data_IF_065635692222
#
_entry.id   IF_065635692222
#
_cell.length_a   1.000
_cell.length_b   1.000
_cell.length_c   1.000
_cell.angle_alpha   90.00
_cell.angle_beta   90.00
_cell.angle_gamma   90.00
#
_symmetry.space_group_name_H-M   'P 1'
#
loop_
_entity.id
_entity.type
_entity.pdbx_description
1 polymer ?
#
# COMPACT_ATOMS: atom_id res chain seq x y z
N UNK A 1 35.14 -26.12 -68.73
CA UNK A 1 34.98 -26.41 -67.43
C UNK A 1 34.05 -25.85 -66.70
N UNK A 2 34.18 -24.72 -66.80
CA UNK A 2 33.65 -23.50 -65.68
C UNK A 2 31.99 -23.81 -65.96
N UNK A 3 31.29 -23.81 -67.11
CA UNK A 3 30.10 -23.72 -67.23
C UNK A 3 28.97 -25.31 -66.63
N UNK A 4 29.47 -26.40 -66.48
CA UNK A 4 29.13 -27.17 -66.62
C UNK A 4 28.88 -27.33 -64.74
N UNK A 5 29.74 -26.89 -63.78
CA UNK A 5 29.83 -26.88 -62.73
C UNK A 5 28.52 -26.33 -61.99
N UNK A 6 28.21 -25.58 -62.80
CA UNK A 6 27.19 -24.20 -62.48
C UNK A 6 25.53 -24.84 -63.13
N UNK A 7 25.72 -25.77 -63.69
CA UNK A 7 24.32 -26.91 -64.18
C UNK A 7 24.17 -27.69 -63.28
N UNK A 8 24.86 -28.51 -62.65
CA UNK A 8 25.20 -29.28 -61.67
C UNK A 8 24.45 -29.16 -60.42
N UNK A 9 24.68 -27.55 -59.94
CA UNK A 9 24.35 -27.17 -58.52
C UNK A 9 22.77 -26.61 -59.46
N UNK A 10 22.54 -26.26 -59.82
CA UNK A 10 20.96 -26.13 -60.63
C UNK A 10 20.41 -26.94 -60.44
N UNK A 11 20.63 -28.08 -60.81
CA UNK A 11 19.61 -29.28 -60.88
C UNK A 11 19.70 -30.16 -59.48
N UNK A 12 20.72 -30.03 -58.29
CA UNK A 12 20.57 -30.03 -57.09
C UNK A 12 19.02 -29.39 -56.14
N UNK A 13 19.66 -28.17 -56.87
CA UNK A 13 18.43 -27.29 -56.12
C UNK A 13 16.58 -27.25 -56.57
N UNK A 14 16.92 -27.47 -57.71
CA UNK A 14 15.40 -28.09 -58.47
C UNK A 14 15.04 -29.49 -57.71
N UNK A 15 16.04 -30.43 -57.51
CA UNK A 15 15.18 -31.64 -56.68
C UNK A 15 15.05 -31.26 -54.83
N UNK A 16 15.65 -30.41 -54.81
CA UNK A 16 15.12 -29.69 -53.05
C UNK A 16 13.79 -29.56 -52.86
N UNK A 17 13.08 -28.87 -54.17
CA UNK A 17 12.30 -27.67 -53.88
C UNK A 17 11.02 -28.16 -54.35
N UNK A 18 11.00 -29.77 -55.40
CA UNK A 18 9.91 -30.57 -56.20
C UNK A 18 9.20 -31.74 -55.15
N UNK A 19 9.84 -31.53 -53.19
CA UNK A 19 9.31 -32.54 -53.05
C UNK A 19 8.29 -32.41 -51.87
N UNK A 20 7.09 -31.24 -52.00
CA UNK A 20 6.11 -30.76 -51.43
C UNK A 20 5.27 -32.01 -52.16
N UNK A 21 5.21 -32.64 -52.42
CA UNK A 21 4.68 -33.51 -52.63
C UNK A 21 4.21 -35.14 -51.80
N UNK A 22 5.44 -34.98 -51.01
CA UNK A 22 5.59 -36.42 -49.68
C UNK A 22 5.23 -35.79 -48.38
N UNK A 23 4.84 -34.19 -48.28
CA UNK A 23 4.48 -34.29 -46.95
C UNK A 23 3.29 -35.15 -45.96
N UNK A 24 3.28 -35.68 -45.72
CA UNK A 24 2.20 -36.22 -44.80
C UNK A 24 1.66 -35.64 -44.08
N UNK A 25 0.40 -35.51 -44.14
CA UNK A 25 -1.22 -34.75 -43.42
C UNK A 25 -0.81 -33.99 -42.15
N UNK A 26 0.14 -34.96 -41.40
CA UNK A 26 0.53 -35.30 -39.86
C UNK A 26 0.97 -34.16 -39.64
N UNK A 27 1.90 -33.11 -40.17
CA UNK A 27 2.92 -31.86 -39.92
C UNK A 27 1.79 -30.31 -38.92
N UNK A 28 0.50 -29.98 -39.54
CA UNK A 28 -0.43 -29.29 -39.09
C UNK A 28 -1.21 -30.27 -38.48
N UNK A 29 -1.12 -31.76 -37.64
CA UNK A 29 -2.13 -32.19 -36.99
C UNK A 29 -1.89 -32.53 -35.61
N UNK A 30 -2.66 -32.00 -34.75
CA UNK A 30 -2.56 -32.09 -32.96
C UNK A 30 -1.54 -33.30 -33.19
N UNK A 31 -1.37 -34.25 -33.50
CA UNK A 31 -0.48 -35.98 -33.30
C UNK A 31 1.01 -35.15 -33.78
N UNK A 32 1.24 -34.35 -34.30
CA UNK A 32 2.95 -33.42 -34.65
C UNK A 32 3.19 -32.60 -33.79
N UNK A 33 2.27 -31.96 -33.13
CA UNK A 33 2.31 -31.05 -31.91
C UNK A 33 2.68 -31.53 -30.52
N UNK A 34 1.96 -32.97 -30.76
CA UNK A 34 1.93 -33.41 -29.73
C UNK A 34 3.03 -34.33 -29.25
N UNK A 35 3.52 -35.16 -30.33
CA UNK A 35 4.73 -36.01 -30.30
C UNK A 35 6.06 -35.62 -31.14
N UNK A 36 6.26 -34.00 -31.39
CA UNK A 36 7.22 -33.35 -32.06
C UNK A 36 8.58 -33.40 -30.84
N UNK A 37 9.57 -33.18 -31.34
CA UNK A 37 11.18 -33.36 -31.14
C UNK A 37 11.27 -32.37 -29.75
N UNK A 38 10.47 -31.51 -29.91
CA UNK A 38 10.74 -30.11 -28.99
C UNK A 38 9.48 -30.65 -27.74
N UNK A 39 8.43 -31.57 -27.97
CA UNK A 39 7.77 -31.99 -26.39
C UNK A 39 8.23 -33.45 -26.31
N UNK A 40 9.56 -33.48 -25.89
CA UNK A 40 9.98 -34.32 -24.55
C UNK A 40 9.84 -33.76 -23.57
N UNK A 41 8.70 -34.23 -23.16
CA UNK A 41 8.56 -34.18 -21.45
C UNK A 41 7.69 -33.07 -21.05
N UNK A 42 6.75 -32.07 -21.43
CA UNK A 42 5.96 -31.60 -20.59
C UNK A 42 4.58 -32.26 -20.89
N UNK A 43 4.29 -33.16 -19.99
CA UNK A 43 3.05 -33.43 -20.03
C UNK A 43 1.87 -32.13 -19.31
N UNK A 44 1.04 -31.46 -19.66
CA UNK A 44 0.29 -30.38 -19.68
C UNK A 44 -0.04 -30.47 -18.32
N UNK A 45 0.20 -29.64 -17.52
CA UNK A 45 -0.06 -29.88 -15.81
C UNK A 45 -1.59 -29.11 -16.09
N UNK A 46 -2.25 -29.88 -14.50
CA UNK A 46 -3.32 -29.44 -15.04
C UNK A 46 -3.60 -27.60 -14.51
N UNK A 47 -2.55 -27.89 -13.71
CA UNK A 47 -2.39 -26.16 -13.46
C UNK A 47 -2.10 -24.79 -14.57
N UNK A 48 -1.33 -25.25 -15.93
CA UNK A 48 -1.00 -25.02 -17.09
C UNK A 48 -2.05 -24.75 -18.08
N UNK A 49 -3.22 -25.72 -17.77
CA UNK A 49 -5.24 -25.50 -18.27
C UNK A 49 -5.73 -24.49 -17.59
N UNK A 50 -5.33 -24.29 -16.54
CA UNK A 50 -5.88 -23.27 -15.58
C UNK A 50 -4.96 -22.09 -15.46
N UNK A 51 -3.70 -22.00 -15.98
CA UNK A 51 -3.21 -20.46 -16.35
C UNK A 51 -3.77 -20.13 -17.30
N UNK A 52 -4.15 -20.64 -18.61
CA UNK A 52 -4.91 -20.86 -20.42
C UNK A 52 -6.02 -19.91 -19.85
N UNK A 53 -6.49 -21.03 -19.30
CA UNK A 53 -8.19 -20.57 -19.00
C UNK A 53 -8.22 -18.74 -18.09
N UNK A 54 -7.04 -18.44 -17.37
CA UNK A 54 -6.72 -17.17 -16.38
C UNK A 54 -6.68 -16.11 -17.50
N UNK A 55 -5.82 -16.80 -18.50
CA UNK A 55 -5.46 -15.81 -19.57
C UNK A 55 -6.76 -15.14 -20.82
N UNK A 56 -7.52 -16.17 -20.59
CA UNK A 56 -8.86 -16.16 -21.53
C UNK A 56 -9.73 -14.69 -20.56
N UNK A 57 -9.64 -14.80 -19.03
CA UNK A 57 -10.34 -14.22 -18.09
C UNK A 57 -11.57 -14.76 -17.69
N UNK A 58 -11.74 -16.50 -18.11
CA UNK A 58 -12.25 -17.26 -17.53
C UNK A 58 -11.87 -17.72 -16.17
N UNK A 59 -12.27 -16.48 -14.93
CA UNK A 59 -11.71 -17.13 -13.80
C UNK A 59 -12.30 -18.32 -12.81
N UNK A 60 -13.50 -18.34 -13.82
CA UNK A 60 -14.49 -19.51 -13.02
C UNK A 60 -13.83 -21.01 -13.25
N UNK A 61 -13.54 -21.17 -14.41
CA UNK A 61 -12.96 -22.38 -15.11
C UNK A 61 -11.40 -22.49 -14.83
N UNK A 62 -10.79 -21.20 -14.46
CA UNK A 62 -9.06 -21.22 -14.58
C UNK A 62 -9.38 -21.92 -12.67
N UNK A 63 -10.06 -21.33 -11.92
CA UNK A 63 -10.00 -21.45 -10.13
C UNK A 63 -10.39 -22.76 -9.82
N UNK A 64 -11.42 -23.68 -11.00
CA UNK A 64 -11.42 -25.12 -10.75
C UNK A 64 -10.12 -25.73 -10.95
N UNK A 65 -9.72 -25.28 -12.35
CA UNK A 65 -8.37 -26.10 -12.61
C UNK A 65 -7.65 -25.83 -11.82
N UNK A 66 -7.15 -24.58 -11.12
CA UNK A 66 -6.08 -24.92 -10.43
C UNK A 66 -6.39 -25.30 -9.22
N UNK A 67 -6.97 -25.52 -8.13
CA UNK A 67 -7.81 -26.25 -6.91
C UNK A 67 -7.99 -28.09 -7.62
N UNK A 68 -8.32 -28.13 -8.64
CA UNK A 68 -8.04 -29.92 -8.99
C UNK A 68 -6.54 -30.08 -9.62
N UNK A 69 -5.42 -29.01 -9.78
CA UNK A 69 -3.94 -29.41 -9.46
C UNK A 69 -3.51 -29.15 -8.29
N UNK A 70 -4.02 -28.54 -7.22
CA UNK A 70 -3.24 -28.58 -5.70
C UNK A 70 -3.87 -29.70 -5.00
N UNK A 71 -5.19 -30.60 -5.34
CA UNK A 71 -5.84 -31.89 -4.89
C UNK A 71 -4.98 -32.70 -5.13
N UNK A 72 -3.91 -32.56 -6.50
CA UNK A 72 -3.01 -33.52 -6.86
C UNK A 72 -1.68 -33.59 -6.52
N UNK A 73 -1.30 -32.31 -6.39
CA UNK A 73 0.00 -31.58 -5.54
C UNK A 73 0.07 -30.23 -5.43
N UNK A 74 -0.32 -30.17 -3.53
CA UNK A 74 -0.90 -29.83 -3.13
C UNK A 74 0.43 -28.67 -2.83
N UNK A 75 1.77 -28.62 -3.47
CA UNK A 75 3.08 -27.72 -3.27
C UNK A 75 2.93 -27.04 -4.98
N UNK A 76 1.99 -27.30 -5.82
CA UNK A 76 2.00 -26.59 -7.23
C UNK A 76 2.26 -25.16 -6.86
N UNK A 77 3.58 -24.57 -7.37
CA UNK A 77 3.40 -23.10 -7.10
C UNK A 77 2.30 -22.45 -8.43
N UNK A 78 2.48 -23.08 -9.26
CA UNK A 78 1.57 -22.99 -10.59
C UNK A 78 0.27 -22.15 -9.92
N UNK A 79 -0.31 -23.23 -9.57
CA UNK A 79 -1.76 -23.30 -9.05
C UNK A 79 -1.66 -22.39 -8.16
N UNK A 80 -1.10 -21.79 -6.93
CA UNK A 80 -1.22 -21.41 -6.04
C UNK A 80 -0.65 -20.16 -6.32
N UNK A 81 0.08 -19.79 -7.12
CA UNK A 81 -0.24 -17.89 -7.89
C UNK A 81 -1.28 -17.98 -8.51
N UNK A 82 -1.72 -18.90 -9.14
CA UNK A 82 -3.40 -18.63 -10.43
C UNK A 82 -3.95 -18.04 -9.22
N UNK A 83 -4.36 -19.00 -8.03
CA UNK A 83 -5.44 -18.73 -7.16
C UNK A 83 -5.23 -17.63 -6.44
N UNK A 84 -4.15 -17.18 -6.25
CA UNK A 84 -3.67 -15.68 -5.26
C UNK A 84 -3.89 -14.57 -6.73
N UNK A 85 -3.57 -14.50 -7.16
CA UNK A 85 -4.36 -13.36 -8.73
C UNK A 85 -5.74 -13.76 -8.54
N UNK A 86 -6.03 -14.63 -8.98
CA UNK A 86 -8.04 -15.13 -8.63
C UNK A 86 -8.13 -13.98 -7.27
N UNK A 87 -7.56 -14.63 -6.39
CA UNK A 87 -8.47 -14.18 -4.88
C UNK A 87 -7.85 -12.62 -4.61
N UNK A 88 -7.03 -11.99 -4.78
CA UNK A 88 -6.68 -10.66 -5.11
C UNK A 88 -7.31 -9.77 -5.72
N UNK A 89 -7.80 -10.23 -7.51
CA UNK A 89 -8.43 -9.18 -8.52
C UNK A 89 -9.89 -9.51 -7.94
N UNK A 90 -10.62 -10.48 -6.71
CA UNK A 90 -11.92 -10.41 -6.38
C UNK A 90 -11.81 -10.09 -4.93
N UNK A 91 -10.86 -9.18 -4.99
CA UNK A 91 -11.14 -8.61 -3.19
C UNK A 91 -10.32 -9.58 -2.27
N UNK A 92 -10.58 -10.88 -2.15
CA UNK A 92 -10.24 -11.92 -1.49
C UNK A 92 -9.04 -12.02 -0.43
N UNK A 93 -8.70 -10.57 0.30
CA UNK A 93 -7.03 -10.78 0.55
C UNK A 93 -6.52 -12.02 1.37
N UNK A 94 -7.10 -12.08 1.65
CA UNK A 94 -6.88 -12.77 3.49
C UNK A 94 -6.69 -14.19 2.55
N UNK A 95 -7.16 -14.78 1.53
CA UNK A 95 -7.01 -16.09 0.64
C UNK A 95 -5.84 -15.65 -0.21
N UNK A 96 -5.85 -14.54 -0.77
CA UNK A 96 -4.53 -14.54 -1.57
C UNK A 96 -3.34 -14.19 -0.84
N UNK A 97 -3.28 -13.79 0.32
CA UNK A 97 -1.92 -13.55 1.44
C UNK A 97 -1.84 -15.63 1.29
N UNK A 98 -3.06 -16.05 1.86
CA UNK A 98 -2.48 -17.68 2.23
C UNK A 98 -1.77 -18.26 0.89
N UNK A 99 -1.99 -17.95 -0.18
CA UNK A 99 -1.80 -18.51 -1.63
C UNK A 99 -0.29 -18.37 -1.74
N UNK A 100 -0.02 -16.62 -1.58
CA UNK A 100 1.63 -16.08 -1.47
C UNK A 100 2.55 -16.70 -0.67
N UNK A 101 2.07 -16.88 0.56
CA UNK A 101 2.60 -17.53 1.84
C UNK A 101 3.02 -18.64 1.23
N UNK A 102 1.82 -19.54 1.03
CA UNK A 102 2.07 -20.84 0.61
C UNK A 102 3.37 -21.06 -0.54
N UNK A 103 3.92 -20.31 -1.66
CA UNK A 103 4.31 -20.18 -2.44
C UNK A 103 5.76 -20.13 -1.87
N UNK A 104 6.15 -19.13 -1.04
CA UNK A 104 7.08 -18.50 0.04
C UNK A 104 7.79 -19.19 0.58
N UNK A 105 6.62 -20.63 1.60
CA UNK A 105 7.31 -21.91 2.32
C UNK A 105 7.60 -22.59 1.68
N UNK A 106 7.29 -23.03 0.27
CA UNK A 106 7.73 -24.08 -0.85
C UNK A 106 9.01 -23.86 -1.10
N UNK A 107 9.82 -22.53 -1.05
CA UNK A 107 11.05 -21.88 -1.48
C UNK A 107 11.73 -22.56 -3.14
N UNK A 108 10.60 -21.98 -4.33
CA UNK A 108 10.71 -22.54 -5.29
C UNK A 108 12.46 -22.36 -5.93
N UNK A 109 12.68 -22.77 -6.31
CA UNK A 109 14.05 -22.57 -7.38
C UNK A 109 14.21 -21.10 -8.14
N UNK A 110 15.31 -20.28 -8.03
CA UNK A 110 15.10 -19.03 -9.07
C UNK A 110 15.08 -19.65 -10.30
N UNK A 111 15.20 -21.06 -11.01
CA UNK A 111 14.88 -21.46 -12.12
C UNK A 111 13.57 -21.43 -12.55
N UNK A 112 13.00 -21.45 -11.40
CA UNK A 112 11.17 -21.69 -11.92
C UNK A 112 10.66 -19.79 -12.59
N UNK A 113 10.65 -19.64 -13.58
CA UNK A 113 9.98 -18.84 -13.75
C UNK A 113 8.98 -18.60 -14.45
N UNK A 114 8.14 -17.49 -13.89
CA UNK A 114 6.65 -17.49 -14.45
C UNK A 114 6.64 -15.85 -15.19
N UNK A 115 5.74 -15.62 -16.32
CA UNK A 115 5.53 -14.25 -17.15
C UNK A 115 4.68 -13.80 -16.63
N UNK A 116 4.84 -12.87 -16.44
CA UNK A 116 3.94 -11.59 -16.10
C UNK A 116 3.78 -10.93 -16.68
N UNK A 117 2.28 -11.64 -17.01
CA UNK A 117 1.40 -11.02 -18.36
C UNK A 117 1.53 -9.80 -18.76
N UNK A 118 1.27 -8.46 -17.86
CA UNK A 118 1.10 -7.39 -18.33
C UNK A 118 2.59 -6.62 -18.51
N UNK A 119 3.64 -7.15 -18.25
CA UNK A 119 4.84 -6.84 -18.66
C UNK A 119 5.64 -7.91 -19.68
N UNK A 120 5.40 -8.92 -19.77
CA UNK A 120 6.00 -9.97 -20.95
C UNK A 120 7.26 -10.42 -19.98
N UNK A 121 7.65 -9.84 -19.28
CA UNK A 121 8.73 -10.27 -18.88
C UNK A 121 8.82 -11.68 -17.96
N UNK A 122 9.59 -12.39 -17.70
CA UNK A 122 9.85 -14.05 -16.47
C UNK A 122 10.33 -13.05 -15.55
N UNK A 123 9.59 -13.47 -14.33
CA UNK A 123 10.67 -13.43 -13.26
C UNK A 123 10.06 -14.91 -12.18
N UNK A 124 10.99 -15.07 -11.65
CA UNK A 124 11.20 -16.11 -10.28
C UNK A 124 9.94 -15.98 -10.24
N UNK A 125 9.30 -17.04 -9.76
CA UNK A 125 7.61 -17.59 -9.25
C UNK A 125 8.11 -16.76 -7.37
N UNK A 126 9.17 -17.43 -6.09
CA UNK A 126 8.79 -16.56 -5.25
C UNK A 126 8.87 -14.82 -5.15
N UNK A 127 10.07 -14.45 -6.26
CA UNK A 127 9.59 -13.04 -6.58
C UNK A 127 8.40 -12.35 -6.50
N UNK A 128 7.19 -13.14 -7.54
CA UNK A 128 6.05 -12.44 -7.65
C UNK A 128 5.50 -12.43 -6.44
N UNK A 129 5.23 -13.52 -6.27
CA UNK A 129 4.61 -14.01 -4.31
C UNK A 129 4.87 -12.87 -3.28
N UNK A 130 6.11 -12.40 -3.28
CA UNK A 130 6.63 -11.19 -2.28
C UNK A 130 6.33 -10.29 -2.74
N UNK A 131 6.30 -9.77 -4.11
CA UNK A 131 5.66 -8.22 -4.48
C UNK A 131 3.97 -8.41 -4.13
N UNK A 132 3.70 -9.29 -4.78
CA UNK A 132 2.26 -9.33 -4.13
C UNK A 132 1.63 -9.62 -2.25
N UNK A 133 2.45 -10.44 -2.09
CA UNK A 133 2.33 -10.35 -1.04
C UNK A 133 2.42 -9.18 0.05
N UNK A 134 3.34 -8.18 -0.48
CA UNK A 134 3.71 -6.95 -0.08
C UNK A 134 2.73 -6.20 -0.31
N UNK A 135 2.35 -6.03 -1.65
CA UNK A 135 1.32 -5.03 -1.91
C UNK A 135 0.11 -5.07 -1.20
N UNK A 136 -0.50 -6.41 -0.55
CA UNK A 136 -1.37 -7.00 -0.01
C UNK A 136 -1.49 -6.21 1.23
N UNK A 137 -0.72 -6.67 1.91
CA UNK A 137 -0.22 -6.16 3.67
C UNK A 137 0.29 -4.24 3.32
N UNK A 138 0.42 -3.88 2.53
CA UNK A 138 0.87 -2.87 2.49
C UNK A 138 -0.45 -2.16 2.32
N UNK A 139 -1.37 -2.53 1.57
CA UNK A 139 -2.54 -1.55 1.19
C UNK A 139 -3.34 -1.51 2.96
N UNK A 140 -2.86 -2.45 3.77
CA UNK A 140 -3.60 -2.19 4.89
C UNK A 140 -2.89 -0.69 5.76
N UNK A 141 -2.21 -0.56 5.31
CA UNK A 141 -1.23 0.76 5.88
C UNK A 141 -1.81 1.87 5.74
N UNK A 142 -2.34 2.30 4.35
CA UNK A 142 -3.32 3.24 4.84
C UNK A 142 -4.76 3.05 5.25
N UNK A 143 -5.02 1.98 5.33
CA UNK A 143 -6.40 1.90 5.76
C UNK A 143 -6.01 1.95 7.62
N UNK A 144 -5.08 1.17 7.81
CA UNK A 144 -4.79 1.95 9.66
C UNK A 144 -4.51 3.23 9.73
N UNK A 145 -3.53 3.93 8.62
CA UNK A 145 -3.53 5.60 9.26
C UNK A 145 -4.91 6.12 9.12
N UNK A 146 -6.07 5.82 8.05
CA UNK A 146 -7.09 5.91 8.51
C UNK A 146 -8.21 5.75 9.48
N UNK A 147 -8.26 4.63 10.18
CA UNK A 147 -8.73 3.80 10.75
C UNK A 147 -9.08 4.44 12.11
N UNK A 148 -8.38 5.48 12.44
CA UNK A 148 -8.75 6.10 14.07
C UNK A 148 -9.84 7.05 14.19
N UNK A 149 -9.93 7.26 12.96
CA UNK A 149 -11.15 8.83 13.04
C UNK A 149 -12.64 7.54 13.17
N UNK A 150 -12.70 7.15 13.92
CA UNK A 150 -14.23 7.47 14.82
C UNK A 150 -15.26 5.94 14.25
N UNK A 151 -15.67 5.18 14.93
CA UNK A 151 -16.65 4.09 14.94
C UNK A 151 -16.08 2.83 14.14
N UNK A 152 -15.80 1.60 15.75
CA UNK A 152 -15.76 0.20 14.50
C UNK A 152 -17.47 -0.34 14.17
N UNK A 153 -17.34 -0.32 13.34
CA UNK A 153 -18.22 -1.20 12.69
C UNK A 153 -18.59 -2.20 13.75
N UNK A 154 -19.61 -2.47 14.89
CA UNK A 154 -20.77 -3.78 15.36
C UNK A 154 -20.60 -4.84 14.32
N UNK A 155 -20.71 -5.93 14.65
CA UNK A 155 -21.02 -7.06 13.70
C UNK A 155 -22.71 -7.25 13.50
N UNK A 156 -23.05 -7.02 12.56
CA UNK A 156 -24.92 -6.39 11.95
C UNK A 156 -25.10 -7.84 12.31
N UNK A 157 -25.82 -8.20 13.03
CA UNK A 157 -27.08 -9.66 13.58
C UNK A 157 -27.75 -9.46 12.54
N UNK A 158 -28.08 -10.17 11.26
CA UNK A 158 -29.20 -10.13 10.45
C UNK A 158 -30.80 -10.32 11.60
N UNK A 159 -31.16 -9.21 11.38
CA UNK A 159 -32.79 -9.15 11.54
C UNK A 159 -33.60 -9.58 10.45
N UNK A 160 -34.48 -10.75 10.42
CA UNK A 160 -35.28 -10.47 8.89
C UNK A 160 -36.39 -9.67 9.19
N UNK A 161 -37.01 -9.18 8.11
CA UNK A 161 -37.93 -7.85 8.14
C UNK A 161 -39.31 -8.97 8.66
N UNK A 162 -40.04 -8.10 9.39
CA UNK A 162 -41.67 -8.26 9.71
C UNK A 162 -42.15 -7.04 9.35
N UNK A 163 -43.10 -7.76 8.82
CA UNK A 163 -44.01 -6.44 7.63
C UNK A 163 -45.50 -5.24 8.55
N UNK A 164 -45.33 -4.21 7.84
CA UNK A 164 -46.28 -3.12 8.74
C UNK A 164 -47.18 -2.86 7.91
N UNK A 165 -48.69 -2.87 7.86
CA UNK A 165 -49.12 -2.60 7.28
C UNK A 165 -49.73 -0.42 7.04
N UNK A 166 -50.62 -0.06 6.17
CA UNK A 166 -50.83 1.07 5.82
C UNK A 166 -51.68 1.55 6.72
N UNK A 167 -52.03 2.93 7.06
CA UNK A 167 -53.12 3.55 7.30
C UNK A 167 -52.69 5.26 6.97
N UNK A 168 -53.18 5.85 6.53
CA UNK A 168 -53.33 7.70 6.21
C UNK A 168 -54.45 7.72 6.80
N UNK A 169 -54.94 9.08 6.94
CA UNK A 169 -54.14 10.29 6.80
C UNK A 169 -54.83 12.16 7.59
N UNK A 170 -54.65 12.86 7.41
CA UNK A 170 -55.09 14.17 7.92
C UNK A 170 -54.41 15.23 8.66
N UNK A 171 -53.90 16.30 8.33
CA UNK A 171 -54.15 17.49 7.42
C UNK A 171 -54.03 18.75 7.85
N UNK A 172 -53.65 19.55 7.08
CA UNK A 172 -53.69 21.15 7.59
C UNK A 172 -52.55 22.15 7.55
N UNK A 173 -52.23 23.11 6.06
CA UNK A 173 -51.63 24.41 5.95
C UNK A 173 -51.72 25.28 7.28
N UNK A 174 -50.67 26.01 7.03
CA UNK A 174 -50.27 27.27 6.68
C UNK A 174 -49.03 28.26 6.60
N UNK A 175 -49.24 29.24 6.08
CA UNK A 175 -47.79 30.27 6.23
C UNK A 175 -47.50 30.83 7.32
N UNK A 176 -46.02 31.44 7.39
CA UNK A 176 -45.78 32.75 7.57
C UNK A 176 -45.22 32.97 8.73
N UNK A 177 -43.78 33.73 8.30
CA UNK A 177 -43.06 34.75 9.36
C UNK A 177 -42.38 34.42 10.73
N UNK A 178 -41.26 35.02 10.99
CA UNK A 178 -40.78 36.03 11.85
C UNK A 178 -39.95 35.09 13.29
N UNK A 179 -38.62 35.66 12.97
CA UNK A 179 -37.60 35.89 14.13
C UNK A 179 -37.80 35.70 15.68
N UNK A 180 -37.13 35.19 16.40
CA UNK A 180 -36.62 35.49 17.79
C UNK A 180 -35.47 34.23 18.09
N UNK A 181 -34.12 35.01 18.66
CA UNK A 181 -33.40 34.17 19.15
C UNK A 181 -33.32 33.13 20.37
N UNK A 182 -32.69 32.55 20.49
CA UNK A 182 -32.56 31.52 21.59
C UNK A 182 -31.81 31.11 21.82
N UNK A 183 -30.83 31.50 23.20
CA UNK A 183 -29.77 31.39 23.94
C UNK A 183 -29.52 29.74 24.06
N UNK A 184 -28.44 29.31 23.67
CA UNK A 184 -27.68 28.29 24.38
C UNK A 184 -27.75 27.68 25.48
N UNK A 185 -28.14 26.61 25.93
CA UNK A 185 -27.70 26.29 27.28
C UNK A 185 -26.18 25.72 27.82
N UNK A 186 -25.88 26.49 28.72
CA UNK A 186 -24.26 26.31 28.90
C UNK A 186 -24.12 25.12 29.79
N UNK A 187 -23.11 24.06 29.00
CA UNK A 187 -22.88 22.64 29.54
C UNK A 187 -21.49 23.22 30.87
N UNK A 188 -22.34 23.03 31.63
CA UNK A 188 -21.42 23.09 33.24
C UNK A 188 -20.56 21.56 33.01
N UNK A 189 -19.01 22.36 32.93
CA UNK A 189 -17.87 20.78 33.22
C UNK A 189 -17.72 20.16 34.64
N UNK A 190 -18.39 19.04 34.52
CA UNK A 190 -17.80 18.29 36.18
C UNK A 190 -16.57 18.59 36.24
N UNK A 191 -15.93 18.58 37.25
CA UNK A 191 -14.35 18.53 37.63
C UNK A 191 -13.69 17.39 37.89
N UNK A 192 -14.38 16.46 37.22
CA UNK A 192 -13.19 14.99 37.09
C UNK A 192 -12.81 14.97 36.17
N UNK A 193 -11.90 15.83 34.98
CA UNK A 193 -11.14 15.70 34.19
C UNK A 193 -9.77 16.30 34.27
N UNK A 194 -9.71 16.19 35.52
CA UNK A 194 -8.49 16.94 36.04
C UNK A 194 -7.02 16.13 36.77
N UNK A 195 -7.40 14.90 36.44
CA UNK A 195 -6.75 13.14 37.23
C UNK A 195 -6.45 12.77 35.89
N UNK A 196 -5.89 13.14 34.20
CA UNK A 196 -4.54 11.97 33.70
C UNK A 196 -4.27 12.44 32.43
N UNK A 197 -3.58 14.22 32.88
CA UNK A 197 -3.19 15.00 31.49
C UNK A 197 -1.63 14.41 31.31
N UNK A 198 -0.83 13.81 32.35
CA UNK A 198 -0.16 13.33 31.58
C UNK A 198 0.46 12.01 31.08
N UNK A 199 -0.78 10.65 30.56
CA UNK A 199 -0.22 9.83 29.45
C UNK A 199 -0.66 10.10 28.34
N UNK A 200 -1.59 11.18 27.94
CA UNK A 200 -2.18 11.85 26.88
C UNK A 200 -0.88 12.40 25.96
N UNK A 201 -0.31 13.64 26.61
CA UNK A 201 0.91 14.62 26.15
C UNK A 201 1.92 13.76 25.59
N UNK A 202 2.59 12.86 26.86
CA UNK A 202 3.60 11.76 26.41
C UNK A 202 3.36 10.82 25.18
N UNK A 203 2.21 10.24 25.09
CA UNK A 203 1.82 9.32 24.14
C UNK A 203 1.63 10.07 22.71
N UNK A 204 1.11 11.18 22.77
CA UNK A 204 0.79 12.41 21.44
C UNK A 204 2.38 12.76 21.11
N UNK A 205 3.26 13.31 21.83
CA UNK A 205 4.50 13.75 21.45
C UNK A 205 5.91 12.84 21.06
N UNK A 206 4.96 11.25 21.69
CA UNK A 206 5.85 10.12 21.17
C UNK A 206 5.34 9.75 19.71
N UNK A 207 3.99 9.83 19.30
CA UNK A 207 3.57 9.68 17.72
C UNK A 207 4.53 10.68 16.86
N UNK A 208 4.46 11.78 17.21
CA UNK A 208 4.80 13.03 16.33
C UNK A 208 6.59 12.79 16.13
N UNK A 209 7.36 12.32 17.70
CA UNK A 209 8.84 12.04 17.30
C UNK A 209 8.41 10.98 16.38
N UNK A 210 7.89 10.37 16.09
CA UNK A 210 7.77 8.57 15.20
C UNK A 210 7.57 8.70 14.10
N UNK A 211 7.20 9.96 13.59
CA UNK A 211 6.84 10.56 12.48
C UNK A 211 7.96 11.03 11.87
N UNK A 212 8.53 12.45 12.63
CA UNK A 212 10.21 12.90 12.19
C UNK A 212 10.91 11.83 11.99
N UNK A 213 11.44 10.77 13.13
CA UNK A 213 12.38 9.64 13.20
C UNK A 213 12.06 8.76 11.87
N UNK A 214 10.84 8.35 11.71
CA UNK A 214 10.52 7.59 10.23
C UNK A 214 11.22 8.44 9.06
N UNK A 215 10.41 9.80 8.83
CA UNK A 215 10.72 10.60 7.49
C UNK A 215 12.11 11.04 7.58
N UNK A 216 12.72 10.96 8.46
CA UNK A 216 14.52 10.67 8.58
C UNK A 216 15.24 9.10 8.17
N UNK A 217 14.52 8.61 8.57
CA UNK A 217 15.02 7.33 8.12
C UNK A 217 14.57 7.10 6.60
N UNK A 218 13.76 7.30 6.11
CA UNK A 218 12.49 7.37 5.14
C UNK A 218 13.80 7.95 3.58
N UNK A 219 14.55 9.44 4.22
CA UNK A 219 15.22 9.91 3.41
C UNK A 219 16.64 9.41 3.60
N UNK A 220 17.24 8.43 4.34
CA UNK A 220 18.49 8.03 4.92
C UNK A 220 18.28 6.58 3.46
N UNK A 221 17.59 6.02 3.76
CA UNK A 221 17.36 5.16 2.99
C UNK A 221 17.13 5.48 1.40
N UNK A 222 16.67 6.43 1.22
CA UNK A 222 16.63 7.21 -0.40
C UNK A 222 15.45 7.01 -0.96
N UNK A 223 14.49 6.43 0.09
CA UNK A 223 13.23 6.98 -0.29
C UNK A 223 12.35 8.12 -0.40
N UNK A 224 12.88 8.86 0.10
CA UNK A 224 12.49 10.37 -0.08
C UNK A 224 14.19 11.28 -0.46
N UNK A 225 13.87 12.24 -0.93
CA UNK A 225 14.43 13.23 -1.54
C UNK A 225 15.04 14.20 -0.41
N UNK A 226 16.17 14.49 -0.31
CA UNK A 226 16.72 15.42 0.93
C UNK A 226 15.55 17.12 0.61
N UNK A 227 15.06 17.07 -0.52
CA UNK A 227 14.21 18.24 -0.70
C UNK A 227 12.94 17.86 -0.25
N UNK A 228 12.44 17.02 -0.38
CA UNK A 228 11.08 16.48 0.07
C UNK A 228 10.72 16.22 1.55
N UNK A 229 12.36 15.88 1.89
CA UNK A 229 11.99 16.06 3.47
C UNK A 229 12.15 17.54 3.75
N UNK A 230 13.43 18.43 3.51
CA UNK A 230 12.92 19.50 4.12
C UNK A 230 12.12 20.07 4.11
N UNK A 231 11.10 20.00 3.09
CA UNK A 231 10.11 20.95 2.74
C UNK A 231 8.65 20.49 3.82
N UNK A 232 8.76 19.00 3.70
CA UNK A 232 7.75 18.09 5.17
C UNK A 232 8.33 19.01 5.97
N UNK A 233 9.33 18.71 7.24
CA UNK A 233 9.89 18.89 8.44
C UNK A 233 9.51 21.01 8.04
N UNK A 234 9.84 21.15 7.54
CA UNK A 234 9.45 22.82 8.02
C UNK A 234 8.46 23.42 7.70
N UNK A 235 7.49 22.15 7.28
CA UNK A 235 6.18 22.49 7.05
C UNK A 235 5.26 22.37 8.57
N UNK A 236 6.16 21.59 9.50
CA UNK A 236 5.77 20.45 10.63
C UNK A 236 6.40 20.89 11.74
N UNK A 237 7.30 21.61 11.73
CA UNK A 237 8.24 21.46 12.82
C UNK A 237 8.16 22.40 13.97
N UNK A 238 6.53 22.91 13.98
CA UNK A 238 6.03 23.73 14.95
C UNK A 238 5.45 22.31 15.84
N UNK A 239 5.21 21.15 15.05
CA UNK A 239 4.98 20.48 15.81
C UNK A 239 6.17 19.80 17.47
N UNK A 240 7.25 20.15 17.11
CA UNK A 240 8.35 19.83 17.65
C UNK A 240 9.02 21.20 18.69
N UNK A 241 8.57 22.24 18.09
CA UNK A 241 8.87 23.83 18.36
C UNK A 241 7.74 24.75 18.25
N UNK A 242 7.06 24.02 19.69
CA UNK A 242 5.77 24.89 19.02
C UNK A 242 5.61 26.59 19.48
N UNK A 243 6.87 27.00 19.82
CA UNK A 243 6.87 28.81 20.35
C UNK A 243 7.44 29.61 19.38
N UNK A 244 8.70 28.70 18.47
CA UNK A 244 9.11 29.59 17.49
C UNK A 244 8.97 28.71 15.84
N UNK A 245 8.20 28.28 15.93
CA UNK A 245 7.77 28.06 14.41
C UNK A 245 6.40 27.75 14.19
N UNK A 246 5.86 27.71 12.59
CA UNK A 246 4.52 28.02 12.08
C UNK A 246 3.57 26.88 13.01
N UNK A 247 2.35 26.55 13.20
CA UNK A 247 1.59 25.57 13.81
C UNK A 247 1.96 24.53 12.80
N UNK A 248 2.02 23.20 13.02
CA UNK A 248 2.14 22.19 12.10
C UNK A 248 0.76 21.46 11.61
N UNK A 249 0.72 20.39 10.38
CA UNK A 249 -0.67 19.60 10.20
C UNK A 249 -1.27 19.85 11.40
N UNK A 250 -2.90 19.70 11.57
CA UNK A 250 -3.25 18.74 12.34
C UNK A 250 -3.59 17.30 11.98
N UNK A 251 -3.45 16.90 13.64
CA UNK A 251 -3.40 15.56 13.36
C UNK A 251 -2.38 14.67 13.75
N UNK A 252 -1.29 15.35 13.67
CA UNK A 252 0.33 14.21 13.51
C UNK A 252 0.23 13.65 14.65
N UNK A 253 -0.17 14.30 15.97
CA UNK A 253 -0.87 13.22 17.31
C UNK A 253 -1.24 11.54 16.66
N UNK A 254 -1.87 11.45 15.67
CA UNK A 254 -1.91 10.26 15.32
C UNK A 254 -1.11 9.33 15.80
N UNK A 255 -1.81 7.79 15.67
CA UNK A 255 -0.63 6.98 15.75
C UNK A 255 -0.58 6.56 14.26
N UNK A 256 1.09 6.03 14.13
CA UNK A 256 1.78 6.03 12.56
C UNK A 256 2.04 4.41 12.69
N UNK A 257 1.64 3.84 11.19
CA UNK A 257 2.72 2.14 11.23
C UNK A 257 4.10 2.96 11.83
N UNK A 258 4.76 1.90 11.76
CA UNK A 258 6.00 1.76 11.90
C UNK A 258 6.62 2.01 10.76
N UNK A 259 8.22 2.58 10.92
CA UNK A 259 9.34 2.84 10.39
C UNK A 259 9.35 1.37 9.12
N UNK A 260 9.56 0.32 9.24
CA UNK A 260 9.74 -0.82 8.48
C UNK A 260 8.50 -0.97 7.86
N UNK A 261 7.15 -0.76 8.10
CA UNK A 261 5.74 -1.05 7.33
C UNK A 261 5.89 0.19 6.17
N UNK A 262 6.07 1.08 6.24
CA UNK A 262 6.03 2.54 5.38
C UNK A 262 6.99 2.42 4.77
N UNK A 263 8.50 1.88 4.73
CA UNK A 263 9.58 2.14 4.01
C UNK A 263 8.92 0.78 2.91
N UNK A 264 8.77 -0.37 3.68
CA UNK A 264 8.15 -1.83 3.24
C UNK A 264 7.23 -0.99 1.60
N UNK A 265 6.16 -0.27 2.16
CA UNK A 265 5.26 -0.10 1.40
C UNK A 265 5.99 1.00 0.36
N UNK A 266 6.07 1.81 0.26
CA UNK A 266 7.37 2.53 -0.61
C UNK A 266 7.85 1.58 -1.78
N UNK A 267 8.85 0.78 -1.08
CA UNK A 267 9.69 -0.21 -1.93
C UNK A 267 8.83 -0.80 -2.84
N UNK A 268 7.75 -1.71 -2.27
CA UNK A 268 6.58 -2.48 -2.74
C UNK A 268 5.93 -1.56 -3.92
N UNK A 269 5.95 -0.43 -3.93
CA UNK A 269 5.12 0.19 -4.62
C UNK A 269 5.79 0.79 -5.87
N UNK A 270 7.22 1.08 -5.27
CA UNK A 270 8.42 1.02 -6.45
C UNK A 270 8.40 -0.04 -7.24
N UNK A 271 9.19 -1.27 -6.47
CA UNK A 271 8.92 -2.49 -7.74
C UNK A 271 7.77 -2.79 -8.56
N UNK A 272 6.54 -2.26 -7.85
CA UNK A 272 5.40 -2.59 -8.60
C UNK A 272 5.34 -1.91 -10.33
N UNK A 273 5.95 -0.42 -9.73
CA UNK A 273 6.31 0.20 -10.86
C UNK A 273 7.36 -0.07 -12.09
N UNK A 274 8.26 -0.80 -11.87
CA UNK A 274 9.61 -1.68 -12.38
C UNK A 274 8.79 -3.35 -13.48
N UNK A 275 7.86 -3.35 -11.99
CA UNK A 275 7.45 -4.33 -13.00
C UNK A 275 6.10 -4.40 -13.82
N UNK A 276 6.06 -2.84 -14.37
CA UNK A 276 4.61 -2.79 -15.02
C UNK A 276 3.05 -2.98 -14.15
N UNK A 277 3.14 -3.20 -12.81
CA UNK A 277 1.88 -3.73 -12.46
C UNK A 277 1.17 -2.25 -11.96
N UNK A 278 1.96 -1.38 -11.82
CA UNK A 278 0.80 -0.24 -11.66
C UNK A 278 1.54 0.90 -12.97
N UNK A 279 1.20 2.06 -13.23
CA UNK A 279 1.44 3.23 -13.62
C UNK A 279 2.16 4.08 -13.18
N UNK A 280 3.04 4.94 -13.91
CA UNK A 280 3.80 6.54 -13.13
C UNK A 280 2.53 6.94 -12.12
N UNK A 281 1.69 7.55 -12.84
CA UNK A 281 0.79 8.07 -12.40
C UNK A 281 -0.03 7.76 -11.05
N UNK A 282 -0.08 6.31 -11.05
CA UNK A 282 0.00 5.34 -10.10
C UNK A 282 0.71 5.59 -8.66
N UNK A 283 1.61 5.38 -9.28
CA UNK A 283 3.39 4.94 -8.19
C UNK A 283 3.02 6.51 -7.65
N UNK A 284 3.14 7.18 -8.09
CA UNK A 284 3.63 8.67 -7.54
C UNK A 284 2.07 8.91 -6.70
N UNK A 285 0.81 9.25 -7.47
CA UNK A 285 -0.43 9.00 -6.37
C UNK A 285 -0.10 8.30 -5.14
N UNK A 286 0.22 7.00 -4.86
CA UNK A 286 0.04 6.46 -3.48
C UNK A 286 1.32 6.63 -2.68
N UNK A 287 2.49 6.85 -3.46
CA UNK A 287 3.71 7.35 -2.81
C UNK A 287 3.13 8.84 -2.29
N UNK A 288 2.89 9.85 -2.44
CA UNK A 288 2.62 10.86 -2.22
C UNK A 288 0.83 10.65 -1.01
N UNK A 289 0.28 9.99 -0.95
CA UNK A 289 -0.46 9.91 -0.42
C UNK A 289 0.12 9.25 1.09
N UNK A 290 0.97 8.90 0.65
CA UNK A 290 1.76 7.57 1.89
C UNK A 290 2.22 9.17 2.77
N UNK A 291 3.43 9.81 2.30
CA UNK A 291 4.05 10.76 2.57
C UNK A 291 3.42 11.77 3.14
N UNK A 292 1.70 11.89 2.42
CA UNK A 292 1.19 13.30 3.13
C UNK A 292 0.53 12.87 4.52
N UNK A 293 0.35 11.58 4.31
CA UNK A 293 -0.32 10.87 5.62
C UNK A 293 0.63 10.95 6.95
N UNK A 294 2.07 10.38 6.52
CA UNK A 294 3.11 10.74 7.15
C UNK A 294 3.24 12.42 7.88
N UNK A 295 3.82 13.19 7.08
CA UNK A 295 4.03 14.27 7.54
C UNK A 295 3.83 15.32 6.04
N UNK A 296 2.51 16.21 6.01
CA UNK A 296 2.37 16.66 4.45
C UNK A 296 3.24 17.79 4.47
N UNK A 297 3.89 18.39 3.24
CA UNK A 297 4.45 19.36 2.28
C UNK A 297 3.48 20.49 2.78
N UNK A 298 2.27 20.64 2.46
CA UNK A 298 1.56 21.74 2.50
C UNK A 298 0.00 21.59 3.56
N UNK A 299 -0.03 21.42 4.62
CA UNK A 299 -0.98 21.37 5.37
C UNK A 299 -2.07 21.98 4.93
N UNK A 300 -3.30 21.58 4.73
CA UNK A 300 -4.45 22.38 4.66
C UNK A 300 -5.36 22.88 5.69
N UNK A 301 -5.14 21.73 6.77
CA UNK A 301 -6.01 22.28 8.13
C UNK A 301 -4.29 22.14 9.45
N UNK A 302 -4.09 23.13 10.16
CA UNK A 302 -3.08 23.47 11.15
C UNK A 302 -3.81 23.00 12.37
N UNK A 303 -2.91 22.35 13.31
CA UNK A 303 -3.27 22.36 14.19
C UNK A 303 -3.30 23.86 15.39
N UNK A 304 -3.71 24.21 16.40
CA UNK A 304 -3.76 25.35 17.39
C UNK A 304 -2.09 25.79 17.33
N UNK A 305 -1.82 26.69 17.34
CA UNK A 305 -0.42 27.13 18.04
C UNK A 305 -0.47 26.68 19.48
N UNK A 306 1.13 26.57 19.58
CA UNK A 306 1.26 25.94 20.89
C UNK A 306 1.30 27.29 22.00
N UNK A 307 0.62 26.51 23.09
CA UNK A 307 0.81 27.57 23.89
C UNK A 307 1.66 27.94 25.06
N UNK A 308 2.47 28.88 25.29
CA UNK A 308 3.77 28.97 26.70
C UNK A 308 3.55 28.28 27.93
N UNK A 309 4.19 27.76 28.34
CA UNK A 309 4.28 27.31 29.42
C UNK A 309 4.16 27.69 30.39
N UNK A 310 2.86 27.25 31.46
CA UNK A 310 2.52 27.76 32.74
C UNK A 310 2.88 27.37 33.77
N UNK A 311 3.74 28.46 34.50
CA UNK A 311 4.61 28.05 35.71
C UNK A 311 6.15 27.56 35.34
N UNK A 312 7.16 27.52 36.47
CA UNK A 312 8.06 26.86 36.34
C UNK A 312 8.31 25.30 35.92
N UNK A 313 6.77 24.07 36.57
CA UNK A 313 7.32 23.00 36.22
C UNK A 313 7.14 22.71 35.05
N UNK A 314 5.90 23.14 33.96
CA UNK A 314 5.99 22.74 32.78
C UNK A 314 7.16 23.60 31.66
N UNK A 315 7.75 24.70 32.03
CA UNK A 315 8.48 24.99 31.69
C UNK A 315 9.85 23.96 32.02
N UNK A 316 10.31 23.65 33.11
CA UNK A 316 11.33 23.00 33.14
C UNK A 316 11.09 21.36 32.59
N UNK A 317 9.66 20.59 32.55
CA UNK A 317 9.32 19.62 31.56
C UNK A 317 9.69 20.18 30.02
N UNK A 318 8.99 20.95 28.89
CA UNK A 318 9.37 21.46 28.21
C UNK A 318 10.61 21.53 27.54
N UNK A 319 11.80 22.16 28.44
CA UNK A 319 13.62 22.21 28.14
C UNK A 319 13.57 20.64 28.31
N UNK A 320 13.61 20.19 29.26
CA UNK A 320 14.10 18.52 29.04
C UNK A 320 13.54 18.11 27.48
N UNK A 321 11.90 18.21 27.16
CA UNK A 321 12.00 17.77 26.21
C UNK A 321 12.94 17.85 24.67
N UNK A 322 13.16 19.26 25.00
CA UNK A 322 13.99 20.18 23.78
C UNK A 322 15.56 19.66 24.03
N UNK A 323 15.60 19.09 24.81
CA UNK A 323 16.93 18.25 25.29
C UNK A 323 17.17 17.00 24.99
N UNK A 324 16.35 16.03 25.08
CA UNK A 324 15.84 14.78 24.38
C UNK A 324 15.50 14.70 22.49
N UNK A 325 14.53 15.87 22.12
CA UNK A 325 14.90 16.01 20.58
C UNK A 325 16.50 16.34 20.10
N UNK A 326 17.10 17.23 20.35
CA UNK A 326 18.31 17.58 20.29
C UNK A 326 19.53 16.33 20.15
N UNK A 327 19.29 15.70 21.55
CA UNK A 327 20.15 14.43 21.51
C UNK A 327 19.44 13.53 20.62
N UNK A 328 18.47 13.04 20.00
CA UNK A 328 18.15 12.50 18.91
C UNK A 328 18.31 12.99 17.53
N UNK A 329 18.79 13.93 17.48
CA UNK A 329 19.27 15.03 16.08
C UNK A 329 17.77 15.04 15.59
N UNK A 330 16.90 15.25 16.14
CA UNK A 330 15.39 15.71 15.62
C UNK A 330 15.39 17.00 15.23
N UNK A 331 16.22 17.69 16.07
CA UNK A 331 16.54 19.55 16.03
C UNK A 331 17.78 20.49 15.98
N UNK A 332 17.91 21.18 15.01
CA UNK A 332 19.09 21.83 15.58
C UNK A 332 19.53 22.43 16.60
N UNK A 333 21.36 22.78 17.13
CA UNK A 333 21.20 23.64 17.86
C UNK A 333 20.88 25.06 18.16
N UNK A 334 20.78 25.39 16.94
CA UNK A 334 20.14 26.76 16.78
C UNK A 334 18.58 27.05 17.05
N UNK A 335 17.87 25.65 16.66
CA UNK A 335 16.27 25.50 16.90
C UNK A 335 16.05 25.31 18.13
N UNK A 336 16.61 24.57 19.16
CA UNK A 336 17.26 24.62 20.49
C UNK A 336 16.99 25.71 21.08
N UNK A 337 18.15 26.68 20.86
CA UNK A 337 18.47 27.53 21.75
C UNK A 337 17.38 28.89 21.42
N UNK A 338 16.78 28.80 20.27
CA UNK A 338 15.43 29.42 19.69
C UNK A 338 14.46 29.40 20.90
N UNK A 339 13.63 28.18 20.70
CA UNK A 339 13.15 27.50 21.63
C UNK A 339 12.80 27.68 22.94
N UNK A 340 14.47 27.42 23.07
CA UNK A 340 14.41 27.91 24.47
C UNK A 340 14.82 29.42 25.04
N UNK A 341 15.25 29.72 24.34
CA UNK A 341 14.89 31.29 24.86
C UNK A 341 13.13 31.93 24.82
N UNK A 342 12.44 31.48 23.49
CA UNK A 342 11.03 31.27 23.71
C UNK A 342 10.26 31.29 25.46
N UNK A 343 10.53 29.71 25.64
CA UNK A 343 10.24 29.46 26.85
C UNK A 343 10.66 30.45 28.28
N UNK A 344 11.76 30.63 28.05
CA UNK A 344 12.25 31.59 29.09
C UNK A 344 12.11 32.60 29.61
N UNK A 345 11.61 33.08 27.94
CA UNK A 345 10.75 35.16 27.81
C UNK A 345 9.22 34.80 28.24
N UNK A 346 8.44 33.61 27.80
CA UNK A 346 6.98 32.99 28.85
C UNK A 346 7.65 33.14 30.02
N UNK A 347 8.23 33.07 30.70
CA UNK A 347 8.13 33.01 32.38
C UNK A 347 9.01 34.12 33.04
N UNK A 348 9.02 35.24 32.11
CA UNK A 348 9.60 36.27 32.86
C UNK A 348 8.01 37.40 33.53
N UNK A 349 8.06 38.05 34.52
CA UNK A 349 6.97 39.01 35.08
C UNK A 349 7.13 39.81 33.84
N UNK A 350 5.91 40.49 33.44
CA UNK A 350 5.76 41.58 32.72
C UNK A 350 5.69 42.81 32.83
#
# INVERSE_FOLDING_TARGET
MRRIKSIAVVLAVAMGLSSCGALQPDIFGDTFWSNGPFNSARKNSTAELGLGELAKGNYIGAEGLFQKALRKNPQDFHALLGLGMIYQNNGQLVRARQMYEAILAIRPDQSEQFIVWKSLATRPISEIASVNLALIESGGVLTSMGRESGVQPEPAMVRAPTRAPMGQPIGGADTGMAMVARTAPGVQASPAAMASAIPRFAEASANIVSRFETMTALRDQGLVTREEFNVRRQANIGALLPLTSPPPAAGLDRSVPNTEQISGRLRAIGRGLQMRAITIAQHTAERSMILDALMPAAPVTVANPGLPPQGLLEAADSVRWLEHLKGQGLITADEYSRERGAIEQAMQPA
#
